data_IF_716335142284
#
_entry.id   IF_716335142284
#
_cell.length_a   1.000
_cell.length_b   1.000
_cell.length_c   1.000
_cell.angle_alpha   90.00
_cell.angle_beta   90.00
_cell.angle_gamma   90.00
#
_symmetry.space_group_name_H-M   'P 1'
#
loop_
_entity.id
_entity.type
_entity.pdbx_description
1 polymer ?
#
# COMPACT_ATOMS: atom_id res chain seq x y z
N UNK A 1 15.92 -1.89 -6.21
CA UNK A 1 15.24 -0.58 -6.38
C UNK A 1 16.82 0.49 -5.47
N UNK A 2 17.44 1.40 -6.39
CA UNK A 2 18.33 2.31 -5.44
C UNK A 2 17.97 3.42 -5.12
N UNK A 3 18.24 4.24 -4.27
CA UNK A 3 17.75 5.71 -3.84
C UNK A 3 17.67 6.23 -5.01
N UNK A 4 17.97 6.22 -5.80
CA UNK A 4 18.09 7.21 -7.46
C UNK A 4 16.39 6.45 -8.48
N UNK A 5 16.72 5.53 -8.28
CA UNK A 5 15.33 5.05 -8.62
C UNK A 5 14.05 4.60 -8.41
N UNK A 6 13.80 4.82 -6.68
CA UNK A 6 13.13 5.17 -5.87
C UNK A 6 13.00 6.92 -6.04
N UNK A 7 13.91 7.99 -5.89
CA UNK A 7 13.21 9.33 -6.16
C UNK A 7 12.33 9.63 -8.03
N UNK A 8 13.00 8.77 -8.85
CA UNK A 8 12.02 9.30 -9.66
C UNK A 8 10.84 8.28 -9.96
N UNK A 9 10.25 6.97 -9.08
CA UNK A 9 8.80 6.80 -8.76
C UNK A 9 8.21 7.72 -8.35
N UNK A 10 8.50 8.03 -6.93
CA UNK A 10 7.85 8.81 -6.29
C UNK A 10 7.63 10.43 -6.94
N UNK A 11 8.44 10.52 -7.89
CA UNK A 11 8.50 12.01 -8.72
C UNK A 11 7.25 11.72 -9.75
N UNK A 12 6.81 10.36 -10.31
CA UNK A 12 5.69 10.09 -11.36
C UNK A 12 4.77 9.40 -10.94
N UNK A 13 4.19 9.84 -9.58
CA UNK A 13 3.02 9.61 -9.67
C UNK A 13 2.03 9.76 -8.37
N UNK A 14 0.87 9.79 -8.39
CA UNK A 14 0.21 9.61 -6.88
C UNK A 14 0.68 8.71 -5.83
N UNK A 15 0.60 9.17 -4.69
CA UNK A 15 1.43 8.42 -3.73
C UNK A 15 0.38 7.84 -2.70
N UNK A 16 0.36 6.07 -2.79
CA UNK A 16 -0.82 6.04 -1.57
C UNK A 16 -0.43 5.39 -0.44
N UNK A 17 -1.33 5.45 0.26
CA UNK A 17 -0.74 5.14 2.10
C UNK A 17 -1.79 4.32 2.27
N UNK A 18 -1.91 3.03 2.31
CA UNK A 18 -3.05 1.98 2.55
C UNK A 18 -3.19 2.04 4.35
N UNK A 19 -4.43 1.92 4.95
CA UNK A 19 -4.51 1.47 6.21
C UNK A 19 -4.00 0.28 6.57
N UNK A 20 -3.62 0.18 7.70
CA UNK A 20 -3.51 -0.68 8.02
C UNK A 20 -4.78 -1.91 8.60
N UNK A 21 -5.06 -3.07 8.20
CA UNK A 21 -6.27 -3.79 8.87
C UNK A 21 -5.99 -4.68 10.12
N UNK A 22 -7.03 -4.03 11.05
CA UNK A 22 -6.82 -4.82 12.35
C UNK A 22 -8.50 -5.89 12.94
N UNK A 23 -8.10 -6.98 13.44
CA UNK A 23 -9.63 -7.25 13.53
C UNK A 23 -9.91 -7.12 15.04
N UNK A 24 -11.11 -7.70 15.25
CA UNK A 24 -11.65 -7.24 16.49
C UNK A 24 -10.72 -7.47 17.86
N UNK A 25 -9.82 -8.04 18.13
CA UNK A 25 -9.09 -8.34 19.14
C UNK A 25 -8.19 -7.27 18.86
N UNK A 26 -7.77 -6.42 17.91
CA UNK A 26 -6.59 -5.68 17.67
C UNK A 26 -5.91 -5.71 17.16
N UNK A 27 -5.70 -7.28 16.71
CA UNK A 27 -4.59 -7.51 15.90
C UNK A 27 -4.53 -7.81 14.63
N UNK A 28 -3.09 -7.79 14.27
CA UNK A 28 -3.09 -7.19 12.91
C UNK A 28 -3.85 -8.44 12.11
N UNK A 29 -4.35 -8.02 11.17
CA UNK A 29 -5.46 -8.81 10.10
C UNK A 29 -4.90 -8.77 8.53
N UNK A 30 -3.48 -9.81 8.33
CA UNK A 30 -3.07 -9.53 7.01
C UNK A 30 -3.96 -10.11 6.37
N UNK A 31 -5.03 -10.56 5.99
CA UNK A 31 -5.87 -10.75 5.14
C UNK A 31 -6.99 -10.13 4.63
N UNK A 32 -7.28 -9.20 5.19
CA UNK A 32 -7.51 -7.71 5.18
C UNK A 32 -6.97 -6.82 4.42
N UNK A 33 -5.73 -6.78 4.87
CA UNK A 33 -4.84 -5.62 4.30
C UNK A 33 -3.98 -6.55 3.00
N UNK A 34 -4.37 -7.81 2.66
CA UNK A 34 -4.04 -8.36 1.10
C UNK A 34 -5.31 -7.52 0.71
N UNK A 35 -6.62 -8.16 0.56
CA UNK A 35 -7.53 -7.32 -0.18
C UNK A 35 -7.43 -6.14 -0.52
N UNK A 36 -7.11 -5.56 0.71
CA UNK A 36 -7.39 -3.73 0.51
C UNK A 36 -6.22 -3.43 -0.48
N UNK A 37 -5.09 -4.00 -0.32
CA UNK A 37 -4.21 -4.03 -1.42
C UNK A 37 -4.57 -4.52 -3.03
N UNK A 38 -5.05 -5.26 -3.05
CA UNK A 38 -5.01 -5.83 -4.17
C UNK A 38 -6.37 -4.88 -4.90
N UNK A 39 -7.51 -4.52 -4.33
CA UNK A 39 -8.46 -3.51 -4.48
C UNK A 39 -7.91 -2.09 -4.86
N UNK A 40 -6.91 -1.53 -4.11
CA UNK A 40 -6.00 -0.42 -4.80
C UNK A 40 -5.17 -0.43 -5.59
N UNK A 41 -4.68 -1.81 -6.23
CA UNK A 41 -3.78 -2.07 -7.17
C UNK A 41 -4.29 -0.99 -8.40
N UNK A 42 -5.41 -1.51 -8.85
CA UNK A 42 -5.78 -0.68 -10.13
C UNK A 42 -6.34 0.70 -10.04
N UNK A 43 -6.25 1.58 -9.52
CA UNK A 43 -6.47 2.78 -9.00
C UNK A 43 -5.36 3.95 -9.20
N UNK A 44 -3.73 3.18 -9.31
CA UNK A 44 -2.76 3.61 -9.50
C UNK A 44 -2.04 4.54 -8.60
N UNK A 45 -1.40 4.31 -7.79
CA UNK A 45 0.00 4.54 -7.02
C UNK A 45 1.43 4.48 -7.11
#
# INVERSE_FOLDING_TARGET
>A
MTPQELKTVLSSGLLSFPLTDFDAQGEFNPAGYVRRLEWLAPYGA
#
